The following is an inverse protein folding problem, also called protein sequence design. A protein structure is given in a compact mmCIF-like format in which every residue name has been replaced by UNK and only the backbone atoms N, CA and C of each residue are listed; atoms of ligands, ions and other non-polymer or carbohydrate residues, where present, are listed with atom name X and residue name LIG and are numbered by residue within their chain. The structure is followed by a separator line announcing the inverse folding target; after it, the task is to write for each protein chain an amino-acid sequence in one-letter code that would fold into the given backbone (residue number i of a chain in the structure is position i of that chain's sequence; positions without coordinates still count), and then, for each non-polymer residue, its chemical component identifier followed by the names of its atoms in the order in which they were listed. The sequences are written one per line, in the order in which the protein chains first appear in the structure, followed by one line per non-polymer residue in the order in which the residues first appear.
data_IF_258393228113
#
_entry.id   IF_258393228113
#
_cell.length_a   1.000
_cell.length_b   1.000
_cell.length_c   1.000
_cell.angle_alpha   90.00
_cell.angle_beta   90.00
_cell.angle_gamma   90.00
#
_symmetry.space_group_name_H-M   'P 1'
#
loop_
_entity.id
_entity.type
_entity.pdbx_description
1 polymer ?
#
# COMPACT_ATOMS: atom_id res chain seq x y z
N UNK A 1 10.16 14.73 48.64
CA UNK A 1 9.32 13.08 47.59
C UNK A 1 8.66 14.13 46.52
N UNK A 2 9.07 14.20 45.13
CA UNK A 2 8.56 14.66 43.79
C UNK A 2 7.52 13.57 43.69
N UNK A 3 6.11 13.78 43.37
CA UNK A 3 5.47 13.20 42.76
C UNK A 3 5.52 12.62 41.36
N UNK A 4 5.48 11.57 41.60
CA UNK A 4 5.70 10.78 40.03
C UNK A 4 4.18 10.91 39.40
N UNK A 5 3.96 11.86 38.26
CA UNK A 5 3.11 12.44 37.70
C UNK A 5 2.90 10.74 36.93
N UNK A 6 2.03 10.70 36.48
CA UNK A 6 1.33 9.82 35.68
C UNK A 6 1.44 9.78 34.28
N UNK A 7 2.31 9.28 33.60
CA UNK A 7 2.54 8.31 32.27
C UNK A 7 1.33 8.71 31.73
N UNK A 8 0.14 9.51 31.36
CA UNK A 8 -0.89 9.54 30.28
C UNK A 8 -0.12 9.07 29.05
N UNK A 9 -0.97 7.97 28.39
CA UNK A 9 -0.02 7.59 27.33
C UNK A 9 0.12 8.49 25.93
N UNK A 10 1.31 9.04 25.92
CA UNK A 10 0.88 10.20 24.74
C UNK A 10 0.83 9.60 23.42
N UNK A 11 -0.45 9.79 22.90
CA UNK A 11 -1.02 9.55 21.67
C UNK A 11 0.44 9.54 20.64
N UNK A 12 0.89 8.45 20.12
CA UNK A 12 1.98 8.69 19.24
C UNK A 12 1.74 10.08 17.78
N UNK A 13 2.32 11.25 17.90
CA UNK A 13 2.16 12.16 16.85
C UNK A 13 2.13 11.44 15.73
N UNK A 14 1.61 11.01 14.92
CA UNK A 14 0.84 10.74 13.77
C UNK A 14 1.79 11.76 12.59
N UNK A 15 1.72 13.10 12.65
CA UNK A 15 2.66 13.68 11.65
C UNK A 15 4.10 13.91 12.32
N UNK A 16 4.36 13.17 13.34
CA UNK A 16 6.04 13.58 13.33
C UNK A 16 6.98 13.55 12.53
N UNK A 17 6.50 12.84 11.18
CA UNK A 17 7.69 12.82 10.38
C UNK A 17 7.09 13.95 8.89
N UNK A 18 5.88 13.81 9.35
CA UNK A 18 5.17 14.97 8.05
C UNK A 18 5.29 16.34 8.29
N UNK A 19 5.03 17.02 9.68
CA UNK A 19 5.06 17.82 10.21
C UNK A 19 6.26 18.95 10.07
N UNK A 20 7.27 18.45 10.25
CA UNK A 20 8.90 19.20 10.00
C UNK A 20 8.83 19.67 8.74
N UNK A 21 8.28 18.78 7.62
CA UNK A 21 8.52 19.03 6.41
C UNK A 21 7.44 19.70 5.50
N UNK A 22 6.33 19.73 6.04
CA UNK A 22 4.99 20.82 5.69
C UNK A 22 5.36 22.38 6.27
N UNK A 23 6.27 22.37 7.61
CA UNK A 23 6.35 24.17 8.06
C UNK A 23 7.66 24.38 7.57
N UNK A 24 8.80 23.60 6.68
CA UNK A 24 9.47 23.91 5.70
C UNK A 24 9.50 24.26 4.46
N UNK A 25 7.64 24.35 4.19
CA UNK A 25 7.11 24.34 2.42
C UNK A 25 6.90 22.96 1.91
N UNK A 26 7.40 21.81 2.32
CA UNK A 26 7.52 20.77 1.24
C UNK A 26 5.80 19.76 1.61
N UNK A 27 5.68 19.33 -0.22
CA UNK A 27 4.61 18.55 -0.08
C UNK A 27 4.60 17.30 -0.13
N UNK A 28 4.67 16.53 0.94
CA UNK A 28 5.02 15.50 1.62
C UNK A 28 3.82 14.42 1.53
N UNK A 29 4.57 13.42 0.56
CA UNK A 29 4.45 11.78 -0.18
C UNK A 29 4.35 10.77 0.72
N UNK A 30 3.57 10.22 1.31
CA UNK A 30 3.80 8.66 1.96
C UNK A 30 2.93 7.24 1.31
N UNK A 31 3.83 6.71 0.60
CA UNK A 31 3.66 5.74 -0.10
C UNK A 31 3.87 4.29 0.77
N UNK A 32 2.42 3.26 0.50
CA UNK A 32 2.44 2.06 0.84
C UNK A 32 2.22 0.98 0.26
N UNK A 33 2.58 -0.11 -0.05
CA UNK A 33 2.04 -1.38 -0.99
C UNK A 33 1.06 -2.45 0.12
N UNK A 34 -0.05 -2.63 -0.88
CA UNK A 34 -0.79 -4.35 -0.20
C UNK A 34 -0.63 -5.20 -1.18
N UNK A 35 -0.53 -6.34 -1.04
CA UNK A 35 -0.98 -7.51 -1.80
C UNK A 35 0.52 -8.26 -1.73
N UNK A 36 1.79 -7.69 -1.41
CA UNK A 36 2.90 -8.66 -1.41
C UNK A 36 3.13 -9.72 -1.16
N UNK A 37 2.23 -10.46 -0.66
CA UNK A 37 2.80 -11.83 -0.07
C UNK A 37 1.64 -12.85 -0.34
N UNK A 38 0.28 -12.17 -1.51
CA UNK A 38 -0.92 -12.81 -1.96
C UNK A 38 0.02 -13.80 -2.49
N UNK A 39 -0.96 -15.02 -3.22
CA UNK A 39 -0.65 -15.78 -4.09
C UNK A 39 -1.23 -15.79 -5.43
N UNK A 40 -2.57 -14.37 -5.50
CA UNK A 40 -3.32 -14.29 -6.33
C UNK A 40 -3.61 -12.80 -6.51
N UNK A 41 -3.92 -12.57 -7.74
CA UNK A 41 -4.42 -10.66 -8.09
C UNK A 41 -2.85 -10.05 -7.82
N UNK A 42 -3.44 -8.13 -8.17
CA UNK A 42 -2.55 -7.76 -7.94
C UNK A 42 -1.77 -7.27 -6.79
N UNK A 43 -0.63 -6.66 -7.05
CA UNK A 43 0.01 -5.71 -6.00
C UNK A 43 -0.84 -4.07 -6.13
N UNK A 44 -0.95 -3.70 -4.93
CA UNK A 44 -1.23 -2.47 -5.18
C UNK A 44 -0.57 -1.58 -4.17
N UNK A 45 -0.22 -0.45 -4.61
CA UNK A 45 0.07 0.55 -3.93
C UNK A 45 -0.56 2.30 -3.75
N UNK A 46 -0.81 2.67 -2.98
CA UNK A 46 -0.99 3.44 -2.30
C UNK A 46 -0.24 5.10 -2.29
N UNK A 47 -0.43 6.32 -2.56
CA UNK A 47 -0.12 7.22 -2.50
C UNK A 47 -0.87 8.20 -1.82
N UNK A 48 -0.34 9.14 -0.58
CA UNK A 48 -1.24 10.18 0.01
C UNK A 48 -0.57 11.49 0.06
N UNK A 49 -0.59 12.55 0.01
CA UNK A 49 0.23 13.88 -0.63
C UNK A 49 -0.80 14.67 0.53
N UNK A 50 -0.09 15.37 1.15
CA UNK A 50 -0.40 16.13 2.48
C UNK A 50 0.46 17.74 2.18
N UNK A 51 -0.12 18.39 2.19
CA UNK A 51 0.27 20.07 2.39
C UNK A 51 0.19 20.91 3.68
N UNK A 52 -0.23 20.36 4.51
CA UNK A 52 -0.80 21.03 5.67
C UNK A 52 -0.41 20.27 6.72
N UNK A 53 0.00 20.53 7.89
CA UNK A 53 0.24 20.15 9.49
C UNK A 53 -0.94 19.38 10.18
N UNK A 54 -1.74 19.22 9.32
CA UNK A 54 -2.95 19.20 10.29
C UNK A 54 -3.30 17.37 10.47
N UNK A 55 -4.16 16.95 11.49
CA UNK A 55 -3.82 15.78 12.14
C UNK A 55 -4.72 15.22 10.92
N UNK A 56 -4.57 13.73 11.19
CA UNK A 56 -5.57 12.74 10.46
C UNK A 56 -6.57 12.60 10.90
N UNK A 57 -7.51 12.16 9.54
CA UNK A 57 -8.83 12.05 10.50
C UNK A 57 -8.41 10.61 11.60
N UNK A 58 -9.76 10.78 12.69
CA UNK A 58 -9.98 10.36 13.99
C UNK A 58 -10.32 8.47 13.66
N UNK A 59 -9.48 7.76 14.20
CA UNK A 59 -9.41 6.36 14.01
C UNK A 59 -8.72 5.71 12.89
N UNK A 60 -7.70 6.54 11.98
CA UNK A 60 -6.38 6.30 11.39
C UNK A 60 -5.66 5.05 12.12
N UNK A 61 -5.50 4.13 11.71
CA UNK A 61 -4.17 3.13 12.04
C UNK A 61 -3.37 1.98 11.15
N UNK A 62 -2.39 1.37 11.75
CA UNK A 62 -2.23 0.28 10.80
C UNK A 62 -3.47 -0.02 10.06
N UNK A 63 -3.56 -0.34 8.93
CA UNK A 63 -4.48 -0.98 8.03
C UNK A 63 -4.86 -2.60 8.22
N UNK A 64 -3.93 -2.78 9.03
CA UNK A 64 -3.92 -4.72 9.34
C UNK A 64 -4.35 -4.88 10.73
N UNK A 65 -4.48 -4.02 11.45
CA UNK A 65 -5.48 -3.79 13.04
C UNK A 65 -6.92 -2.77 12.68
N UNK A 66 -7.21 -2.52 11.69
CA UNK A 66 -8.72 -2.05 11.56
C UNK A 66 -9.42 -3.23 10.62
N UNK A 67 -10.81 -3.29 11.07
CA UNK A 67 -11.59 -4.09 10.53
C UNK A 67 -12.31 -3.48 9.03
N UNK A 68 -12.45 -4.52 8.32
CA UNK A 68 -13.12 -3.89 6.69
C UNK A 68 -13.68 -2.93 7.11
N UNK A 69 -15.06 -2.88 7.49
CA UNK A 69 -15.73 -1.32 7.87
C UNK A 69 -15.19 -0.44 8.34
N UNK A 70 -13.87 -0.40 9.31
CA UNK A 70 -13.47 0.61 9.46
C UNK A 70 -12.29 1.21 8.51
N UNK A 71 -11.40 0.31 7.67
CA UNK A 71 -11.38 0.98 6.40
C UNK A 71 -12.02 1.72 5.33
N UNK A 72 -13.55 0.99 5.26
CA UNK A 72 -14.13 1.97 4.54
C UNK A 72 -14.68 3.07 4.66
N UNK A 73 -14.77 3.03 6.32
CA UNK A 73 -15.44 4.73 6.67
C UNK A 73 -14.30 5.39 6.83
N UNK A 74 -12.85 5.54 6.41
CA UNK A 74 -11.98 6.27 6.72
C UNK A 74 -11.36 6.48 5.23
N UNK A 75 -12.20 5.87 4.18
CA UNK A 75 -11.86 6.94 2.45
C UNK A 75 -12.26 8.04 2.20
N UNK A 76 -13.48 8.41 2.71
CA UNK A 76 -13.91 9.45 2.26
C UNK A 76 -13.53 10.82 3.24
N UNK A 77 -13.07 10.49 4.57
CA UNK A 77 -12.00 11.31 5.34
C UNK A 77 -11.02 11.54 5.13
N UNK A 78 -9.94 10.75 4.64
CA UNK A 78 -8.93 10.51 3.84
C UNK A 78 -8.85 11.50 2.75
N UNK A 79 -10.05 11.11 1.56
CA UNK A 79 -9.75 12.28 0.51
C UNK A 79 -10.00 13.34 1.26
N UNK A 80 -10.59 14.01 1.95
CA UNK A 80 -10.88 14.72 2.43
C UNK A 80 -9.71 15.71 3.08
N UNK A 81 -8.83 14.80 4.27
CA UNK A 81 -7.79 15.42 4.80
C UNK A 81 -7.00 15.87 3.35
N UNK A 82 -6.24 14.72 2.95
CA UNK A 82 -5.04 15.13 2.01
C UNK A 82 -5.12 16.02 1.22
N UNK A 83 -4.41 16.79 -0.10
CA UNK A 83 -3.97 17.38 -0.82
C UNK A 83 -4.45 16.19 -2.16
N UNK A 84 -3.91 15.24 -1.88
CA UNK A 84 -3.91 14.37 -3.62
C UNK A 84 -3.95 12.67 -2.62
N UNK A 85 -4.51 12.09 -3.44
CA UNK A 85 -4.53 10.57 -3.47
C UNK A 85 -4.08 9.73 -4.92
N UNK A 86 -3.48 9.05 -4.55
CA UNK A 86 -3.69 8.02 -5.79
C UNK A 86 -2.99 6.39 -5.68
N UNK A 87 -3.95 5.83 -6.07
CA UNK A 87 -3.74 4.04 -6.00
C UNK A 87 -3.63 3.75 -7.33
N UNK A 88 -2.61 2.71 -7.75
CA UNK A 88 -2.36 2.27 -8.85
C UNK A 88 -1.46 0.72 -8.46
N UNK A 89 -2.23 -0.50 -9.53
CA UNK A 89 -2.15 -1.49 -9.97
C UNK A 89 -0.84 -2.18 -10.74
N UNK A 90 -0.27 -2.98 -9.95
CA UNK A 90 0.50 -4.12 -11.08
C UNK A 90 -0.35 -6.10 -11.12
N UNK A 91 -0.66 -6.22 -12.01
CA UNK A 91 -1.29 -7.68 -12.34
C UNK A 91 -0.20 -8.69 -11.87
N UNK A 92 -0.71 -10.27 -11.59
CA UNK A 92 0.15 -11.13 -11.14
C UNK A 92 1.29 -11.19 -12.65
N UNK A 93 0.91 -10.96 -13.88
CA UNK A 93 1.56 -11.65 -14.97
C UNK A 93 2.53 -10.47 -14.74
N UNK A 94 2.72 -9.46 -14.39
CA UNK A 94 3.55 -8.35 -14.22
C UNK A 94 4.58 -8.91 -12.49
N UNK A 95 3.87 -9.42 -12.06
CA UNK A 95 4.64 -9.95 -10.55
C UNK A 95 5.61 -11.27 -11.22
N UNK A 96 4.88 -12.13 -12.20
CA UNK A 96 5.72 -13.22 -13.15
C UNK A 96 6.95 -12.63 -13.42
N UNK A 97 6.74 -11.39 -14.50
CA UNK A 97 8.02 -11.03 -15.05
C UNK A 97 8.62 -9.92 -14.24
N UNK A 98 8.52 -9.29 -13.96
CA UNK A 98 9.86 -8.61 -13.18
C UNK A 98 9.57 -9.05 -11.68
N UNK A 99 9.14 -9.81 -11.16
CA UNK A 99 9.67 -10.17 -9.90
C UNK A 99 8.74 -8.99 -9.02
N UNK A 100 8.54 -9.64 -7.42
CA UNK A 100 7.68 -8.53 -6.87
C UNK A 100 7.75 -7.24 -6.22
N UNK A 101 9.46 -6.73 -6.26
CA UNK A 101 10.12 -5.64 -5.79
C UNK A 101 9.72 -4.64 -6.85
N UNK A 102 10.29 -5.39 -8.22
CA UNK A 102 10.02 -4.38 -9.42
C UNK A 102 9.00 -4.07 -9.63
N UNK A 103 7.73 -5.05 -9.07
CA UNK A 103 6.08 -4.79 -9.53
C UNK A 103 5.83 -3.50 -8.98
N UNK A 104 5.98 -3.73 -7.50
CA UNK A 104 5.90 -3.07 -5.92
C UNK A 104 6.28 -1.50 -6.40
N UNK A 105 6.86 -1.37 -7.09
CA UNK A 105 8.11 -0.06 -7.70
C UNK A 105 7.41 0.51 -8.80
N UNK A 106 6.97 -0.39 -9.85
CA UNK A 106 5.98 0.00 -11.42
C UNK A 106 4.76 0.59 -10.49
N UNK A 107 4.09 -0.10 -9.67
CA UNK A 107 2.93 0.47 -9.08
C UNK A 107 3.00 1.78 -8.20
N UNK A 108 4.03 2.18 -7.72
CA UNK A 108 4.35 3.04 -6.94
C UNK A 108 4.43 4.43 -8.28
N UNK A 109 5.36 3.82 -9.18
CA UNK A 109 5.37 4.97 -10.31
C UNK A 109 4.18 4.97 -11.11
N UNK A 110 3.39 4.27 -10.96
CA UNK A 110 2.12 4.28 -12.20
C UNK A 110 1.20 5.48 -10.62
N UNK A 111 1.03 4.97 -9.88
CA UNK A 111 0.43 5.61 -8.48
C UNK A 111 0.98 7.62 -8.59
N UNK A 112 2.55 7.54 -8.45
CA UNK A 112 2.64 9.06 -8.59
C UNK A 112 2.58 9.45 -10.08
N UNK A 113 2.81 9.31 -11.11
CA UNK A 113 2.20 9.86 -12.58
C UNK A 113 0.45 9.80 -12.13
N UNK A 114 -0.48 9.57 -11.73
CA UNK A 114 -1.65 9.91 -11.28
C UNK A 114 -1.92 11.20 -10.23
N UNK A 115 -1.04 11.75 -9.92
CA UNK A 115 -1.03 12.72 -8.74
C UNK A 115 -1.40 14.33 -9.73
N UNK A 116 -2.06 14.75 -9.56
CA UNK A 116 -2.19 16.63 -9.65
C UNK A 116 -1.69 17.62 -9.29
N UNK A 117 -0.99 16.65 -7.89
CA UNK A 117 -0.30 17.38 -6.39
C UNK A 117 1.22 16.82 -6.44
N UNK A 118 2.15 17.18 -6.93
CA UNK A 118 3.63 16.91 -7.41
C UNK A 118 4.19 16.45 -5.80
N UNK A 119 4.55 15.78 -5.60
CA UNK A 119 5.30 15.73 -4.03
C UNK A 119 6.83 16.28 -4.68
N UNK A 120 7.48 16.90 -3.48
CA UNK A 120 8.90 17.77 -3.05
C UNK A 120 9.25 17.02 -2.51
N UNK A 121 8.96 15.57 -1.35
CA UNK A 121 8.99 14.59 -0.63
C UNK A 121 8.31 13.52 -0.27
N UNK A 122 8.89 12.52 -0.28
CA UNK A 122 8.53 11.36 0.16
C UNK A 122 8.73 11.03 1.22
N UNK A 123 8.24 9.89 1.50
CA UNK A 123 7.94 8.88 2.83
C UNK A 123 7.67 7.62 2.31
N UNK A 124 8.22 6.81 2.32
CA UNK A 124 8.22 5.29 1.76
C UNK A 124 8.42 4.32 2.97
N UNK A 125 7.36 3.60 3.06
CA UNK A 125 7.29 2.09 3.90
C UNK A 125 8.23 1.34 3.31
N UNK A 126 9.02 0.53 4.70
CA UNK A 126 10.35 -0.46 4.87
C UNK A 126 11.17 -0.03 4.39
N UNK A 127 12.08 -1.09 3.83
CA UNK A 127 13.60 -0.84 2.97
C UNK A 127 13.59 -0.35 1.92
N UNK A 128 12.52 -1.36 1.49
CA UNK A 128 12.71 -1.58 -0.34
C UNK A 128 12.97 0.33 -0.70
N UNK A 129 13.91 0.52 -1.62
CA UNK A 129 14.47 1.82 -2.55
C UNK A 129 13.29 1.62 -3.65
N UNK A 130 11.65 2.47 -3.67
CA UNK A 130 11.02 1.89 -4.53
C UNK A 130 11.14 2.86 -5.93
N UNK A 131 12.22 3.75 -5.52
CA UNK A 131 12.45 5.06 -6.71
C UNK A 131 13.50 4.35 -7.51
N UNK A 132 14.43 3.14 -7.10
CA UNK A 132 15.49 3.06 -8.21
C UNK A 132 15.28 2.37 -9.24
N UNK A 133 15.96 2.98 -10.23
CA UNK A 133 15.14 2.70 -11.94
C UNK A 133 15.34 0.78 -11.63
N UNK A 134 14.34 -0.58 -12.83
CA UNK A 134 13.92 -1.14 -12.64
C UNK A 134 13.53 -1.78 -14.13
N UNK A 135 13.66 -2.88 -14.52
CA UNK A 135 14.01 -3.47 -16.00
C UNK A 135 12.73 -2.86 -16.69
N UNK A 136 11.70 -2.75 -16.11
CA UNK A 136 10.60 -2.19 -17.15
C UNK A 136 10.47 -1.09 -17.16
N UNK A 137 11.43 0.16 -16.98
CA UNK A 137 11.52 1.39 -17.05
C UNK A 137 12.25 1.12 -18.97
N UNK A 138 12.18 0.15 -19.24
CA UNK A 138 12.28 0.12 -21.11
C UNK A 138 10.97 -0.04 -21.96
N UNK A 139 9.99 -0.61 -21.03
CA UNK A 139 9.05 -0.33 -21.14
C UNK A 139 7.44 0.45 -21.49
N UNK A 140 8.03 1.37 -19.95
CA UNK A 140 6.89 2.41 -19.27
C UNK A 140 8.02 3.08 -19.32
N UNK A 141 7.83 4.50 -19.76
CA UNK A 141 8.74 5.31 -19.15
C UNK A 141 8.77 6.34 -18.16
N UNK A 142 9.22 5.60 -16.97
CA UNK A 142 9.09 6.05 -15.29
C UNK A 142 9.06 7.99 -15.55
N UNK A 143 7.95 8.25 -15.17
CA UNK A 143 8.51 9.87 -14.32
C UNK A 143 9.97 9.90 -13.40
N UNK A 144 11.07 10.42 -13.68
CA UNK A 144 12.10 10.19 -12.61
C UNK A 144 11.96 10.73 -11.74
N UNK A 145 11.57 9.93 -10.59
CA UNK A 145 11.42 10.22 -9.03
C UNK A 145 12.47 10.03 -8.44
N UNK A 146 13.56 9.36 -8.63
CA UNK A 146 14.66 9.47 -8.42
C UNK A 146 15.45 10.25 -7.66
N UNK A 147 15.00 11.76 -8.05
CA UNK A 147 15.77 12.98 -7.99
C UNK A 147 15.02 13.60 -6.58
N UNK A 148 13.54 12.92 -6.53
CA UNK A 148 13.15 14.06 -4.99
C UNK A 148 14.04 13.11 -4.39
N UNK A 149 13.76 14.08 -2.70
CA UNK A 149 14.51 13.46 -1.67
C UNK A 149 13.28 13.12 -0.97
N UNK A 150 13.49 11.64 0.12
CA UNK A 150 13.17 10.75 0.23
C UNK A 150 13.52 9.81 1.88
N UNK A 151 12.67 9.22 2.42
CA UNK A 151 13.23 8.66 3.58
C UNK A 151 12.27 7.19 4.17
N UNK A 152 13.00 6.40 4.16
CA UNK A 152 12.65 5.36 4.44
C UNK A 152 12.35 4.80 5.64
N UNK A 153 10.73 4.20 6.06
CA UNK A 153 10.61 4.33 7.68
C UNK A 153 10.02 2.71 7.60
N UNK A 154 10.94 2.36 8.30
CA UNK A 154 10.41 0.66 8.67
C UNK A 154 9.32 0.75 9.81
N UNK A 155 8.07 0.20 9.65
CA UNK A 155 6.72 0.15 10.08
C UNK A 155 6.24 1.63 10.06
N UNK A 156 6.50 2.72 9.01
CA UNK A 156 5.95 3.89 8.90
C UNK A 156 4.55 3.73 8.79
N UNK A 157 3.66 2.41 8.51
CA UNK A 157 2.34 2.36 8.50
C UNK A 157 1.89 2.56 10.25
N UNK A 158 2.67 2.59 11.06
CA UNK A 158 2.48 2.80 12.64
C UNK A 158 3.29 3.87 13.20
N UNK A 159 3.42 4.81 12.37
CA UNK A 159 4.48 6.07 12.51
C UNK A 159 4.23 7.50 11.81
N UNK A 160 4.02 6.97 10.33
CA UNK A 160 3.67 7.94 9.58
C UNK A 160 2.10 8.50 9.35
N UNK A 161 1.17 9.27 9.43
CA UNK A 161 0.11 9.35 8.75
C UNK A 161 -0.42 9.71 7.41
N UNK A 162 0.40 9.65 6.05
CA UNK A 162 0.91 9.82 5.06
C UNK A 162 0.75 8.21 4.40
N UNK A 163 1.84 7.36 5.20
CA UNK A 163 2.02 5.84 5.02
C UNK A 163 1.04 5.22 5.30
N UNK A 164 0.35 5.25 6.95
CA UNK A 164 -0.99 4.76 7.06
C UNK A 164 -2.37 4.99 6.50
N UNK A 165 -2.20 5.87 5.53
CA UNK A 165 -3.32 6.21 4.97
C UNK A 165 -3.27 6.16 3.55
N UNK A 166 -2.29 6.19 3.30
CA UNK A 166 -1.79 4.99 1.70
C UNK A 166 -1.91 3.54 2.25
N UNK A 167 -1.53 2.88 2.76
CA UNK A 167 -1.90 1.47 3.45
C UNK A 167 -3.37 1.49 3.32
N UNK A 168 -4.68 1.89 3.92
CA UNK A 168 -5.69 1.92 4.44
C UNK A 168 -6.44 2.03 3.07
N UNK A 169 -6.13 3.07 2.04
CA UNK A 169 -6.66 3.34 0.79
C UNK A 169 -6.14 2.11 -0.43
N UNK A 170 -4.65 1.91 -0.20
CA UNK A 170 -4.63 0.76 -1.26
C UNK A 170 -5.46 -0.53 -0.71
N UNK A 171 -5.29 -0.64 0.29
CA UNK A 171 -6.44 -1.97 1.18
C UNK A 171 -7.81 -1.90 0.83
N UNK A 172 -8.15 -1.02 0.93
CA UNK A 172 -9.64 -1.32 0.72
C UNK A 172 -9.68 -0.95 -1.01
N UNK A 173 -9.12 -0.77 -1.83
CA UNK A 173 -9.25 -0.36 -2.99
C UNK A 173 -8.96 -2.09 -3.99
N UNK A 174 -7.40 -2.24 -3.45
CA UNK A 174 -7.46 -4.19 -3.56
C UNK A 174 -8.22 -5.00 -3.43
N UNK A 175 -9.05 -4.76 -1.93
CA UNK A 175 -10.01 -6.05 -1.61
C UNK A 175 -11.06 -5.71 -2.54
N UNK A 176 -11.38 -4.42 -2.78
CA UNK A 176 -12.38 -4.47 -3.84
C UNK A 176 -12.50 -5.45 -4.97
N UNK A 177 -11.21 -5.25 -5.47
CA UNK A 177 -10.77 -5.51 -7.01
C UNK A 177 -10.92 -6.72 -6.58
N UNK A 178 -10.43 -7.95 -6.07
CA UNK A 178 -10.43 -9.20 -5.08
C UNK A 178 -11.81 -9.70 -5.14
N UNK A 179 -12.96 -8.69 -4.38
CA UNK A 179 -13.93 -9.07 -4.64
C UNK A 179 -15.14 -9.08 -5.80
N UNK A 180 -14.52 -8.50 -6.54
CA UNK A 180 -15.58 -7.78 -7.58
C UNK A 180 -14.92 -9.30 -9.00
N UNK A 181 -13.61 -9.86 -8.98
CA UNK A 181 -13.02 -10.62 -9.51
C UNK A 181 -13.44 -12.29 -8.83
N UNK A 182 -13.84 -12.46 -7.53
CA UNK A 182 -14.31 -13.72 -6.75
C UNK A 182 -15.04 -14.74 -7.85
N UNK A 183 -16.65 -13.32 -7.98
CA UNK A 183 -17.97 -14.51 -8.71
C UNK A 183 -17.05 -15.30 -10.06
N UNK A 184 -16.09 -15.09 -10.59
CA UNK A 184 -15.71 -15.36 -11.84
C UNK A 184 -14.46 -16.61 -11.60
N UNK A 185 -13.80 -16.60 -10.26
CA UNK A 185 -13.28 -17.90 -9.64
C UNK A 185 -13.66 -18.37 -8.47
N UNK A 186 -14.71 -19.12 -8.03
CA UNK A 186 -15.47 -18.96 -6.83
C UNK A 186 -14.72 -20.26 -6.29
N UNK A 187 -13.76 -21.40 -6.39
CA UNK A 187 -13.49 -22.47 -5.54
C UNK A 187 -12.41 -21.55 -4.89
N UNK A 188 -11.44 -20.83 -5.71
CA UNK A 188 -10.16 -20.05 -4.56
C UNK A 188 -10.72 -19.17 -3.56
N UNK A 189 -11.90 -18.99 -3.24
CA UNK A 189 -12.51 -18.07 -2.43
C UNK A 189 -11.93 -16.83 -2.04
N UNK A 190 -11.75 -16.22 -3.29
CA UNK A 190 -11.04 -15.16 -3.00
C UNK A 190 -11.75 -13.80 -2.35
N UNK A 191 -13.24 -13.89 -2.13
CA UNK A 191 -14.31 -12.88 -1.54
C UNK A 191 -14.20 -12.89 0.06
N UNK A 192 -13.39 -13.92 0.62
CA UNK A 192 -12.91 -13.75 2.09
C UNK A 192 -11.38 -13.95 2.17
N UNK A 193 -10.77 -14.56 1.37
CA UNK A 193 -8.90 -14.18 1.51
C UNK A 193 -8.42 -13.94 0.43
N UNK A 194 -9.01 -12.67 -0.37
CA UNK A 194 -8.70 -11.76 -1.15
C UNK A 194 -7.03 -11.93 -1.98
N UNK A 195 -6.90 -13.28 -1.91
CA UNK A 195 -5.64 -13.87 -2.83
C UNK A 195 -4.65 -14.66 -1.80
N UNK A 196 -5.49 -14.06 -0.57
CA UNK A 196 -4.12 -14.96 0.13
C UNK A 196 -4.33 -16.32 0.42
N UNK A 197 -2.88 -16.67 0.78
CA UNK A 197 -2.78 -18.50 0.81
C UNK A 197 -3.45 -18.75 2.13
N UNK A 198 -4.82 -18.86 2.41
CA UNK A 198 -5.79 -19.27 2.96
C UNK A 198 -5.45 -21.58 2.87
N UNK A 199 -5.74 -21.91 4.11
CA UNK A 199 -5.89 -23.61 3.79
C UNK A 199 -6.97 -23.86 2.47
N UNK A 200 -7.99 -23.41 2.52
CA UNK A 200 -9.35 -23.59 1.42
C UNK A 200 -8.95 -23.17 -0.27
N UNK A 201 -7.57 -22.03 -0.02
CA UNK A 201 -7.12 -21.62 -1.35
C UNK A 201 -6.27 -22.27 -1.77
N UNK A 202 -5.01 -22.75 -1.11
CA UNK A 202 -4.09 -23.75 -0.96
C UNK A 202 -4.71 -25.12 -1.62
N UNK A 203 -5.47 -25.95 -0.89
CA UNK A 203 -6.33 -26.85 -1.21
C UNK A 203 -6.96 -27.08 -2.34
N UNK A 204 -8.11 -25.63 -2.68
CA UNK A 204 -8.16 -25.24 -4.16
C UNK A 204 -6.88 -25.44 -5.57
N UNK A 205 -6.12 -25.06 -4.64
CA UNK A 205 -4.52 -24.82 -6.07
C UNK A 205 -4.32 -26.37 -6.31
N UNK A 206 -3.95 -27.20 -5.46
CA UNK A 206 -3.60 -28.50 -5.87
C UNK A 206 -4.80 -29.34 -6.68
N UNK A 207 -6.16 -28.79 -6.29
CA UNK A 207 -7.11 -29.95 -7.36
C UNK A 207 -7.26 -29.23 -8.28
N UNK A 208 -7.40 -27.57 -8.77
CA UNK A 208 -7.31 -27.08 -9.88
C UNK A 208 -6.50 -26.44 -10.36
N UNK A 209 -5.49 -26.21 -10.03
CA UNK A 209 -3.99 -25.80 -10.65
C UNK A 209 -3.99 -23.99 -10.22
N UNK A 210 -3.30 -23.64 -11.02
CA UNK A 210 -3.79 -21.98 -10.87
C UNK A 210 -4.06 -21.59 -12.12
N UNK A 211 -4.97 -19.94 -11.67
CA UNK A 211 -5.48 -19.47 -13.03
C UNK A 211 -4.74 -18.38 -13.33
N UNK A 212 -4.88 -17.84 -14.62
CA UNK A 212 -4.15 -16.81 -15.06
C UNK A 212 -4.00 -15.25 -14.07
N UNK A 213 -5.00 -15.52 -12.83
CA UNK A 213 -4.66 -14.20 -11.99
C UNK A 213 -3.48 -14.68 -10.60
N UNK A 214 -3.15 -16.21 -10.96
CA UNK A 214 -2.05 -16.60 -9.72
C UNK A 214 -0.26 -15.72 -10.44
N UNK A 215 -0.05 -16.24 -9.06
CA UNK A 215 1.30 -15.30 -9.54
C UNK A 215 1.74 -16.71 -9.23
N UNK A 216 2.25 -17.08 -11.09
CA UNK A 216 3.01 -18.72 -11.54
C UNK A 216 4.22 -18.90 -11.26
N UNK A 217 5.19 -17.63 -10.85
CA UNK A 217 6.61 -17.68 -11.21
C UNK A 217 6.62 -17.89 -9.59
N UNK A 218 5.73 -17.93 -8.35
CA UNK A 218 5.81 -18.17 -7.55
C UNK A 218 5.54 -19.51 -6.57
N UNK A 219 6.01 -19.94 -6.03
CA UNK A 219 6.35 -21.77 -5.58
C UNK A 219 4.49 -22.15 -5.35
N UNK A 220 3.67 -22.22 -6.01
CA UNK A 220 2.51 -22.22 -5.83
C UNK A 220 2.20 -24.11 -5.36
N UNK A 221 1.21 -24.55 -4.22
CA UNK A 221 0.89 -26.04 -4.64
C UNK A 221 0.41 -26.58 -5.70
N UNK A 222 0.96 -27.68 -6.07
CA UNK A 222 0.89 -28.63 -7.20
C UNK A 222 -0.25 -29.48 -7.27
N UNK A 223 -1.27 -30.03 -7.63
CA UNK A 223 -1.64 -31.64 -7.96
C UNK A 223 -1.05 -32.37 -8.12
N UNK A 224 -1.09 -33.32 -7.21
CA UNK A 224 -0.58 -34.71 -7.78
C UNK A 224 -0.43 -35.17 -9.02
#
# INVERSE_FOLDING_TARGET
MLGIASLRSVSADWMAFERPLVDDGQTVAGIDEVGRGALAGPVAVGVVVVQSPLPPPGGLNDSKLLSAAQRRALVEPLHAWAADVAVAFTSAAEVDTWGIRAAIALAAHRALRQLRVPPTFLLLDGRDDLLEPRPWAATERPADWSHLPHARLVHGDRRSATIAAAAVLAKVARDRLMHQLAPAFPDFGWSSNVGYGSSGHLAALRELGPTVLHRRSWNLPRGQ
#
